data_IF_428685026240
#
_entry.id   IF_428685026240
#
_cell.length_a   1.000
_cell.length_b   1.000
_cell.length_c   1.000
_cell.angle_alpha   90.00
_cell.angle_beta   90.00
_cell.angle_gamma   90.00
#
_symmetry.space_group_name_H-M   'P 1'
#
loop_
_entity.id
_entity.type
_entity.pdbx_description
1 polymer ?
#
# COMPACT_ATOMS: atom_id res chain seq x y z
N UNK A 1 -4.85 -8.62 16.34
CA UNK A 1 -4.38 -6.86 15.80
C UNK A 1 -3.17 -6.43 16.92
N UNK A 2 -1.69 -6.25 16.31
CA UNK A 2 -1.06 -5.98 17.28
C UNK A 2 -1.12 -4.26 16.69
N UNK A 3 -1.88 -3.30 17.56
CA UNK A 3 -2.28 -1.87 17.37
C UNK A 3 -0.36 -1.01 17.64
N UNK A 4 0.56 -1.51 18.33
CA UNK A 4 1.69 -1.09 18.53
C UNK A 4 2.28 -1.19 17.21
N UNK A 5 2.62 -2.27 16.92
CA UNK A 5 3.28 -2.21 15.76
C UNK A 5 2.72 -1.97 14.19
N UNK A 6 1.46 -1.90 13.91
CA UNK A 6 0.53 -1.29 12.85
C UNK A 6 0.98 0.28 13.20
N UNK A 7 0.67 0.99 14.01
CA UNK A 7 1.24 2.36 13.97
C UNK A 7 2.62 2.68 13.69
N UNK A 8 3.74 1.67 14.41
CA UNK A 8 4.60 2.19 13.92
C UNK A 8 5.00 1.70 12.50
N UNK A 9 4.75 0.88 11.61
CA UNK A 9 4.12 0.55 10.61
C UNK A 9 3.86 1.75 9.63
N UNK A 10 2.73 2.46 10.09
CA UNK A 10 2.39 3.58 9.50
C UNK A 10 3.04 4.81 9.34
N UNK A 11 3.91 4.87 10.88
CA UNK A 11 4.62 5.92 11.16
C UNK A 11 5.99 5.98 10.09
N UNK A 12 6.42 4.80 9.89
CA UNK A 12 7.55 4.84 8.95
C UNK A 12 6.30 5.00 7.39
N UNK A 13 5.71 5.01 6.94
CA UNK A 13 5.19 5.16 6.44
C UNK A 13 4.95 7.18 5.40
N UNK A 14 4.49 7.54 7.13
CA UNK A 14 4.60 8.93 7.27
C UNK A 14 5.99 9.94 7.22
N UNK A 15 7.15 9.25 7.52
CA UNK A 15 8.46 9.87 7.38
C UNK A 15 9.32 9.44 6.10
N UNK A 16 8.73 8.15 5.78
CA UNK A 16 9.01 7.85 3.97
C UNK A 16 8.16 7.66 2.95
N UNK A 17 7.65 8.65 2.48
CA UNK A 17 6.33 8.71 1.88
C UNK A 17 6.84 7.96 0.21
N UNK A 18 7.44 7.96 -0.03
CA UNK A 18 8.67 7.39 -1.38
C UNK A 18 7.92 6.28 -1.71
N UNK A 19 8.15 5.05 -0.27
CA UNK A 19 7.16 3.64 0.11
C UNK A 19 6.02 3.08 -0.73
N UNK A 20 5.68 4.56 -0.62
CA UNK A 20 4.00 4.59 -1.43
C UNK A 20 4.06 5.01 -2.66
N UNK A 21 4.13 3.89 -3.67
CA UNK A 21 4.20 4.47 -4.78
C UNK A 21 3.14 5.25 -5.54
N UNK A 22 1.72 4.67 -4.85
CA UNK A 22 0.31 5.36 -5.35
C UNK A 22 -0.53 5.81 -4.20
N UNK A 23 -1.55 6.60 -4.78
CA UNK A 23 -2.67 6.89 -3.47
C UNK A 23 -1.68 8.50 -2.55
N UNK A 24 -2.88 8.53 -1.61
CA UNK A 24 -2.60 9.53 -0.33
C UNK A 24 -2.12 9.10 0.65
N UNK A 25 -1.04 9.78 1.62
CA UNK A 25 -0.41 9.59 2.51
C UNK A 25 -0.97 10.46 3.61
N UNK A 26 -2.08 9.93 4.59
CA UNK A 26 -2.60 10.47 5.24
C UNK A 26 -3.04 9.74 6.51
N UNK A 27 -3.99 10.12 7.59
CA UNK A 27 -4.16 9.61 8.66
C UNK A 27 -5.37 10.46 9.61
N UNK A 28 -6.81 9.85 9.40
CA UNK A 28 -7.79 10.23 10.06
C UNK A 28 -8.31 10.71 11.51
N UNK A 29 -8.54 11.46 12.05
CA UNK A 29 -8.56 10.47 13.31
C UNK A 29 -9.26 8.91 13.73
N UNK A 30 -9.21 9.06 14.66
CA UNK A 30 -9.75 7.44 15.37
C UNK A 30 -11.43 8.05 15.48
N UNK A 31 -12.35 7.14 15.40
CA UNK A 31 -13.71 7.25 16.27
C UNK A 31 -13.56 6.73 17.58
N UNK A 32 -14.47 7.79 17.99
CA UNK A 32 -15.05 7.41 19.38
C UNK A 32 -15.96 6.23 19.49
N UNK A 33 -16.18 5.27 20.58
CA UNK A 33 -16.72 4.26 20.50
C UNK A 33 -18.14 4.31 20.76
N UNK A 34 -18.70 5.43 20.91
CA UNK A 34 -19.99 6.05 20.89
C UNK A 34 -20.34 6.33 19.55
N UNK A 35 -19.49 7.03 18.72
CA UNK A 35 -20.31 6.83 17.32
C UNK A 35 -20.13 5.53 16.24
N UNK A 36 -18.99 4.86 16.94
CA UNK A 36 -19.56 3.15 16.10
C UNK A 36 -20.40 2.41 16.40
N UNK A 37 -20.46 2.57 18.06
CA UNK A 37 -22.03 1.76 18.69
C UNK A 37 -23.25 2.52 18.09
N UNK A 38 -23.31 3.96 17.74
CA UNK A 38 -24.72 4.71 17.20
C UNK A 38 -24.51 4.01 15.48
N UNK A 39 -23.90 3.78 14.70
CA UNK A 39 -23.39 3.70 13.54
C UNK A 39 -23.44 1.80 13.66
N UNK A 40 -23.33 1.41 14.02
CA UNK A 40 -23.67 -0.02 14.05
C UNK A 40 -25.55 -0.24 14.45
N UNK A 41 -26.17 0.28 15.48
CA UNK A 41 -27.12 0.66 15.81
C UNK A 41 -28.14 1.06 14.46
N UNK A 42 -27.58 2.13 13.96
CA UNK A 42 -28.44 3.05 12.68
C UNK A 42 -28.87 1.74 11.69
N UNK A 43 -27.52 0.89 11.74
CA UNK A 43 -27.34 -0.33 10.47
C UNK A 43 -27.81 -1.07 10.87
N UNK A 44 -28.16 -1.43 12.18
CA UNK A 44 -28.54 -3.10 12.61
C UNK A 44 -27.51 -4.29 12.45
N UNK A 45 -26.18 -3.86 12.31
CA UNK A 45 -24.99 -4.47 12.45
C UNK A 45 -24.36 -4.78 13.32
N UNK A 46 -23.11 -5.25 13.53
CA UNK A 46 -21.99 -5.45 14.51
C UNK A 46 -20.69 -5.08 13.69
N UNK A 47 -19.78 -4.72 13.58
CA UNK A 47 -18.74 -4.62 12.94
C UNK A 47 -17.58 -5.29 13.18
N UNK A 48 -16.74 -6.36 12.31
CA UNK A 48 -15.46 -6.80 12.36
C UNK A 48 -14.78 -6.48 13.52
N UNK A 49 -14.60 -7.57 14.23
CA UNK A 49 -13.67 -7.11 15.24
C UNK A 49 -12.54 -6.17 15.46
N UNK A 50 -11.89 -6.33 14.82
CA UNK A 50 -10.32 -6.25 13.92
C UNK A 50 -11.34 -4.74 13.37
N UNK A 51 -11.42 -4.71 12.18
CA UNK A 51 -11.74 -2.94 12.29
C UNK A 51 -12.48 -2.26 12.97
N UNK A 52 -13.37 -2.57 13.83
CA UNK A 52 -13.67 -1.99 15.19
C UNK A 52 -12.79 -1.66 15.81
N UNK A 53 -11.44 -2.43 15.71
CA UNK A 53 -10.55 -1.88 16.65
C UNK A 53 -9.68 -1.06 15.89
N UNK A 54 -9.38 -1.06 14.60
CA UNK A 54 -8.84 -0.23 13.79
C UNK A 54 -9.54 1.46 14.05
N UNK A 55 -10.20 1.49 13.74
CA UNK A 55 -10.84 2.83 13.64
C UNK A 55 -11.22 3.39 14.70
N UNK A 56 -10.81 2.60 16.00
CA UNK A 56 -11.20 2.84 17.36
C UNK A 56 -9.65 3.71 17.85
N UNK A 57 -8.76 3.07 17.55
CA UNK A 57 -7.59 2.84 18.41
C UNK A 57 -6.27 2.89 17.08
N UNK A 58 -6.55 3.26 16.08
CA UNK A 58 -5.53 3.36 15.10
C UNK A 58 -5.70 4.85 14.00
N UNK A 59 -6.95 4.21 12.82
CA UNK A 59 -7.31 5.24 11.94
C UNK A 59 -8.79 5.27 11.22
N UNK A 60 -9.24 6.55 11.65
CA UNK A 60 -10.52 5.91 10.62
C UNK A 60 -10.34 6.20 9.10
N UNK A 61 -9.85 5.67 8.92
CA UNK A 61 -9.44 5.93 7.07
C UNK A 61 -7.70 6.44 7.10
N UNK A 62 -6.93 6.15 6.15
CA UNK A 62 -5.97 6.25 6.30
C UNK A 62 -4.82 5.86 5.15
N UNK A 63 -3.53 6.02 5.34
CA UNK A 63 -2.59 5.13 4.23
C UNK A 63 -2.85 4.15 4.57
N UNK A 64 -2.90 3.26 2.98
CA UNK A 64 -2.93 1.61 2.92
C UNK A 64 -3.22 1.38 1.34
N UNK A 65 -3.44 0.23 0.61
CA UNK A 65 -3.21 -0.04 -0.47
C UNK A 65 -3.57 0.72 -1.54
N UNK A 66 -3.39 0.68 -2.50
CA UNK A 66 -3.78 1.59 -4.03
C UNK A 66 -3.86 3.07 -3.49
N UNK A 67 -5.19 3.68 -3.30
CA UNK A 67 -5.74 5.01 -3.23
C UNK A 67 -5.59 5.12 -1.16
N UNK A 68 -5.83 4.18 -0.73
CA UNK A 68 -5.60 4.35 1.37
C UNK A 68 -7.02 3.51 1.28
N UNK A 69 -7.15 3.62 2.97
CA UNK A 69 -8.22 3.44 3.62
C UNK A 69 -9.37 4.61 3.53
N UNK A 70 -10.40 4.25 2.87
CA UNK A 70 -11.91 4.96 3.09
C UNK A 70 -12.48 5.41 4.71
N UNK A 71 -12.99 6.25 5.09
CA UNK A 71 -12.99 6.26 6.23
C UNK A 71 -14.93 5.55 6.19
N UNK A 72 -15.26 5.40 7.76
CA UNK A 72 -16.33 4.46 8.28
C UNK A 72 -17.62 4.99 6.79
N UNK A 73 -17.57 6.41 7.23
CA UNK A 73 -18.27 7.21 6.33
C UNK A 73 -18.45 7.09 4.43
N UNK A 74 -17.61 7.19 3.83
CA UNK A 74 -16.87 7.40 2.83
C UNK A 74 -17.15 5.83 2.47
N UNK A 75 -17.14 5.01 2.95
CA UNK A 75 -16.89 3.25 2.59
C UNK A 75 -18.11 2.69 2.40
N UNK A 76 -19.84 4.03 3.46
CA UNK A 76 -21.03 3.57 2.74
C UNK A 76 -21.27 4.00 1.59
N UNK A 77 -20.92 5.45 0.89
CA UNK A 77 -20.98 5.86 -0.28
C UNK A 77 -20.01 4.81 -1.74
N UNK A 78 -21.23 4.61 -2.76
CA UNK A 78 -20.91 3.49 -3.28
C UNK A 78 -19.86 4.90 -4.89
N UNK A 79 -18.81 4.35 -5.06
CA UNK A 79 -17.64 4.51 -5.44
C UNK A 79 -18.35 5.10 -7.26
N UNK A 80 -18.82 4.17 -7.90
CA UNK A 80 -19.63 4.79 -8.71
C UNK A 80 -20.54 5.34 -9.25
N UNK A 81 -21.30 5.52 -8.42
CA UNK A 81 -22.08 6.56 -7.88
C UNK A 81 -22.68 7.24 -6.77
N UNK A 82 -22.21 8.38 -6.68
CA UNK A 82 -21.94 9.07 -5.30
C UNK A 82 -23.24 9.31 -4.59
N UNK A 83 -24.22 9.60 -5.37
CA UNK A 83 -25.75 9.58 -4.72
C UNK A 83 -26.26 8.29 -4.55
N UNK A 84 -25.28 7.10 -3.97
CA UNK A 84 -25.97 5.88 -3.64
C UNK A 84 -25.37 5.48 -2.20
N UNK A 85 -25.93 4.50 -1.60
CA UNK A 85 -25.22 4.02 -0.59
C UNK A 85 -25.66 2.65 -0.45
N UNK A 86 -24.51 2.00 0.31
CA UNK A 86 -24.43 0.32 0.32
C UNK A 86 -25.38 0.17 1.55
N UNK A 87 -26.55 -0.31 1.55
CA UNK A 87 -27.63 -1.24 2.55
C UNK A 87 -26.72 -2.05 3.04
N UNK A 88 -26.18 -1.52 4.43
CA UNK A 88 -24.86 -2.79 5.54
C UNK A 88 -26.33 -3.35 6.26
N UNK A 89 -27.29 -3.41 6.04
CA UNK A 89 -28.71 -3.56 6.83
C UNK A 89 -28.88 -5.44 6.58
N UNK A 90 -28.92 -5.14 4.67
CA UNK A 90 -29.06 -6.75 4.25
C UNK A 90 -27.51 -7.44 4.41
N UNK A 91 -28.00 -8.65 4.34
CA UNK A 91 -26.67 -9.76 3.78
C UNK A 91 -25.84 -9.79 2.86
N UNK A 92 -24.79 -9.37 2.70
CA UNK A 92 -24.18 -9.71 1.76
C UNK A 92 -24.12 -11.42 1.58
N UNK A 93 -24.30 -11.86 -0.56
CA UNK A 93 -25.48 -12.32 -0.95
C UNK A 93 -24.40 -13.95 -1.00
N UNK A 94 -23.31 -13.43 -1.15
CA UNK A 94 -22.21 -14.63 -1.68
C UNK A 94 -21.21 -15.01 -0.72
N UNK A 95 -20.92 -16.63 -0.65
CA UNK A 95 -19.62 -17.25 -0.39
C UNK A 95 -18.84 -17.88 -0.96
N UNK A 96 -19.20 -17.77 -2.22
CA UNK A 96 -17.62 -17.79 -2.55
C UNK A 96 -17.63 -16.57 -4.22
N UNK A 97 -17.15 -16.80 -5.30
CA UNK A 97 -17.19 -16.07 -6.88
C UNK A 97 -18.30 -16.08 -6.85
N UNK A 98 -18.85 -14.78 -7.27
CA UNK A 98 -19.89 -14.36 -7.57
C UNK A 98 -19.51 -13.78 -9.54
N UNK A 99 -20.24 -14.05 -10.40
CA UNK A 99 -20.32 -13.33 -11.60
C UNK A 99 -21.71 -13.75 -12.39
N UNK A 100 -22.10 -12.65 -12.83
CA UNK A 100 -23.60 -13.04 -13.74
C UNK A 100 -22.55 -13.52 -15.31
N UNK A 101 -22.42 -14.81 -15.55
CA UNK A 101 -21.67 -15.32 -16.24
C UNK A 101 -22.19 -15.85 -17.85
N UNK A 102 -24.01 -16.35 -17.37
CA UNK A 102 -24.71 -16.53 -18.46
C UNK A 102 -24.87 -14.78 -19.51
N UNK A 103 -24.90 -13.84 -19.04
CA UNK A 103 -24.88 -12.81 -19.67
C UNK A 103 -23.86 -11.77 -19.98
N UNK A 104 -22.77 -12.09 -19.46
CA UNK A 104 -21.33 -11.94 -19.71
C UNK A 104 -21.11 -12.84 -21.10
N UNK A 105 -21.55 -13.81 -21.09
CA UNK A 105 -20.79 -15.49 -22.13
C UNK A 105 -22.27 -14.45 -23.42
N UNK A 106 -23.04 -13.73 -23.28
CA UNK A 106 -24.03 -13.35 -24.27
C UNK A 106 -23.64 -12.69 -24.82
N UNK A 107 -22.29 -11.75 -24.95
CA UNK A 107 -22.29 -10.36 -25.41
C UNK A 107 -20.94 -10.39 -26.53
N UNK A 108 -21.06 -10.24 -27.60
CA UNK A 108 -20.23 -10.63 -28.31
C UNK A 108 -18.80 -9.68 -28.73
N UNK A 109 -18.35 -9.51 -27.09
CA UNK A 109 -16.79 -8.87 -27.12
C UNK A 109 -16.09 -8.47 -28.50
N UNK A 110 -15.46 -9.74 -29.12
CA UNK A 110 -14.54 -9.68 -29.67
C UNK A 110 -15.60 -8.76 -31.24
N UNK A 111 -16.29 -9.28 -31.49
CA UNK A 111 -17.32 -8.23 -32.43
C UNK A 111 -18.07 -6.80 -32.34
N UNK A 112 -17.61 -6.46 -31.01
CA UNK A 112 -17.01 -4.96 -30.46
C UNK A 112 -18.72 -4.69 -30.03
N UNK A 113 -19.11 -5.70 -29.37
CA UNK A 113 -20.62 -5.48 -28.61
C UNK A 113 -19.91 -5.20 -27.63
N UNK A 114 -20.56 -4.41 -27.32
CA UNK A 114 -21.15 -3.46 -25.10
C UNK A 114 -22.31 -3.43 -24.84
N UNK A 115 -22.76 -4.03 -23.52
CA UNK A 115 -23.75 -3.91 -22.52
C UNK A 115 -24.49 -2.08 -22.56
N UNK A 116 -25.39 -2.40 -22.66
CA UNK A 116 -26.24 -1.01 -22.58
C UNK A 116 -26.04 -0.74 -21.41
N UNK A 117 -26.18 0.68 -21.11
CA UNK A 117 -26.57 1.66 -19.69
C UNK A 117 -27.32 0.66 -18.88
N UNK A 118 -28.45 0.24 -18.94
CA UNK A 118 -29.46 -0.47 -18.08
C UNK A 118 -29.00 -1.82 -17.58
N UNK A 119 -28.13 -2.56 -18.63
CA UNK A 119 -27.25 -3.84 -18.54
C UNK A 119 -26.20 -3.47 -17.01
N UNK A 120 -25.47 -2.70 -17.77
CA UNK A 120 -24.18 -2.24 -16.23
C UNK A 120 -24.99 -1.77 -15.61
N UNK A 121 -26.21 -1.09 -15.19
CA UNK A 121 -26.43 -0.40 -13.82
C UNK A 121 -27.23 -1.98 -13.34
N UNK A 122 -27.61 -2.42 -14.03
CA UNK A 122 -28.15 -3.87 -13.42
C UNK A 122 -27.29 -4.43 -12.41
N UNK A 123 -25.84 -4.49 -13.14
CA UNK A 123 -24.67 -5.27 -12.67
C UNK A 123 -23.76 -4.85 -12.32
N UNK A 124 -24.00 -3.76 -12.12
CA UNK A 124 -23.11 -2.60 -10.97
C UNK A 124 -24.00 -2.79 -9.56
N UNK A 125 -25.50 -2.70 -9.56
CA UNK A 125 -25.97 -2.20 -8.37
C UNK A 125 -25.83 -2.32 -7.12
N UNK A 126 -25.94 -1.50 -6.35
CA UNK A 126 -25.47 -2.08 -4.73
C UNK A 126 -26.02 -2.90 -4.17
N UNK A 127 -26.99 -3.60 -4.46
CA UNK A 127 -27.70 -4.56 -3.73
C UNK A 127 -27.06 -5.99 -4.03
N UNK A 128 -25.71 -5.58 -5.28
CA UNK A 128 -24.99 -7.03 -5.31
C UNK A 128 -23.72 -6.90 -4.08
N UNK A 129 -23.69 -5.53 -3.76
CA UNK A 129 -22.61 -5.90 -2.53
C UNK A 129 -23.11 -5.30 -0.97
N UNK A 130 -24.50 -5.46 -1.18
CA UNK A 130 -24.88 -5.21 0.43
C UNK A 130 -24.20 -5.85 1.31
N UNK A 131 -24.11 -4.80 2.87
CA UNK A 131 -23.90 -6.19 3.56
C UNK A 131 -22.39 -5.55 3.68
N UNK A 132 -21.79 -4.76 2.90
CA UNK A 132 -20.22 -4.74 2.63
C UNK A 132 -20.07 -2.91 2.58
N UNK A 133 -18.84 -2.23 3.62
CA UNK A 133 -17.96 -1.57 3.14
C UNK A 133 -17.12 -1.34 1.88
N UNK A 134 -16.93 -0.40 0.49
CA UNK A 134 -16.14 -0.29 0.00
C UNK A 134 -14.97 0.21 0.85
N UNK A 135 -13.95 -0.05 1.28
CA UNK A 135 -13.04 0.33 2.50
C UNK A 135 -11.94 0.79 1.43
N UNK A 136 -11.26 0.60 0.40
CA UNK A 136 -10.45 1.04 -0.24
C UNK A 136 -10.87 1.00 -2.01
N UNK A 137 -10.27 2.03 -2.88
CA UNK A 137 -10.30 2.05 -4.35
C UNK A 137 -8.96 1.78 -4.92
N UNK A 138 -8.94 0.46 -5.80
CA UNK A 138 -7.82 0.20 -6.83
C UNK A 138 -7.23 1.06 -7.97
N UNK A 139 -8.23 1.60 -8.40
CA UNK A 139 -8.10 2.25 -9.70
C UNK A 139 -8.86 1.65 -10.58
N UNK A 140 -9.09 2.03 -12.03
CA UNK A 140 -9.81 1.99 -13.14
C UNK A 140 -11.74 1.19 -12.49
N UNK A 141 -12.27 1.92 -11.27
CA UNK A 141 -13.37 1.63 -11.11
C UNK A 141 -13.56 0.30 -9.81
N UNK A 142 -12.52 -0.35 -9.51
CA UNK A 142 -12.43 -1.92 -8.80
C UNK A 142 -12.13 -1.44 -7.05
N UNK A 143 -12.77 -2.13 -6.45
CA UNK A 143 -12.65 -1.79 -4.76
C UNK A 143 -12.41 -2.67 -4.17
N UNK A 144 -11.83 -2.70 -2.78
CA UNK A 144 -11.61 -3.72 -1.48
C UNK A 144 -13.01 -3.61 -0.77
N UNK A 145 -13.67 -4.40 -0.75
CA UNK A 145 -14.88 -4.93 0.05
C UNK A 145 -14.72 -5.36 1.24
N UNK A 146 -15.09 -5.01 2.45
CA UNK A 146 -15.19 -5.77 4.00
C UNK A 146 -16.77 -5.98 4.02
N UNK A 147 -16.86 -7.17 4.42
CA UNK A 147 -17.91 -7.58 4.70
C UNK A 147 -18.70 -7.58 6.48
N UNK A 148 -19.33 -6.83 6.46
CA UNK A 148 -19.67 -6.23 7.73
C UNK A 148 -21.35 -6.77 8.47
N UNK A 149 -21.49 -7.70 7.93
CA UNK A 149 -23.02 -8.39 7.26
C UNK A 149 -23.23 -9.68 6.13
N UNK A 150 -23.94 -10.67 6.86
CA UNK A 150 -23.83 -11.68 6.53
C UNK A 150 -23.02 -12.70 6.86
N UNK A 151 -22.77 -14.10 6.02
CA UNK A 151 -21.93 -15.37 6.14
C UNK A 151 -20.49 -15.36 6.09
N UNK A 152 -20.15 -14.08 5.41
CA UNK A 152 -18.69 -13.69 5.21
C UNK A 152 -18.21 -12.27 5.88
N UNK A 153 -19.05 -11.72 6.99
CA UNK A 153 -18.45 -11.13 8.07
C UNK A 153 -17.35 -11.36 8.41
N UNK A 154 -16.25 -9.96 8.16
CA UNK A 154 -15.14 -10.38 8.97
C UNK A 154 -14.14 -10.07 7.40
N UNK A 155 -14.42 -11.14 6.27
CA UNK A 155 -13.25 -11.25 5.38
C UNK A 155 -13.68 -9.69 4.56
N UNK A 156 -12.16 -9.72 3.62
CA UNK A 156 -12.14 -8.89 2.48
C UNK A 156 -12.46 -9.55 1.08
N UNK A 157 -13.39 -8.88 0.16
CA UNK A 157 -13.71 -9.31 -1.20
C UNK A 157 -12.81 -8.20 -2.38
N UNK A 158 -12.53 -8.45 -2.98
CA UNK A 158 -12.45 -7.91 -4.53
C UNK A 158 -13.92 -7.50 -5.61
N UNK A 159 -14.05 -6.58 -5.45
CA UNK A 159 -15.01 -5.77 -6.62
C UNK A 159 -14.25 -5.40 -8.08
N UNK A 160 -14.36 -6.69 -8.66
CA UNK A 160 -13.83 -6.30 -10.13
C UNK A 160 -15.21 -6.12 -10.87
N UNK A 161 -16.26 -5.88 -10.64
CA UNK A 161 -17.31 -5.91 -11.52
C UNK A 161 -17.10 -4.63 -12.58
N UNK A 162 -16.05 -3.43 -12.44
CA UNK A 162 -16.28 -2.70 -13.34
C UNK A 162 -15.62 -3.10 -14.17
N UNK A 163 -14.28 -4.04 -14.59
CA UNK A 163 -13.88 -4.93 -15.30
C UNK A 163 -14.22 -6.18 -16.02
N UNK A 164 -15.60 -6.31 -15.80
CA UNK A 164 -16.91 -7.54 -15.61
C UNK A 164 -15.89 -8.63 -15.17
N UNK A 165 -15.38 -8.28 -13.95
CA UNK A 165 -14.62 -9.64 -13.11
C UNK A 165 -15.32 -10.47 -11.90
N UNK A 166 -16.85 -9.87 -11.98
CA UNK A 166 -17.18 -9.90 -10.38
C UNK A 166 -16.80 -9.71 -9.53
N UNK A 167 -17.26 -10.50 -8.11
CA UNK A 167 -17.17 -10.02 -7.00
C UNK A 167 -16.00 -11.26 -6.24
N UNK A 168 -15.06 -11.81 -5.94
CA UNK A 168 -14.29 -12.25 -5.18
C UNK A 168 -13.50 -12.53 -3.80
N UNK A 169 -14.03 -13.89 -3.12
CA UNK A 169 -13.21 -13.17 -1.57
C UNK A 169 -11.36 -13.34 -1.75
N UNK A 170 -10.96 -12.63 -1.12
CA UNK A 170 -9.49 -12.56 -1.24
C UNK A 170 -8.69 -13.54 -0.64
N UNK A 171 -7.68 -14.32 -0.67
CA UNK A 171 -7.24 -14.92 -0.01
C UNK A 171 -5.42 -15.37 0.16
N UNK A 172 -4.91 -15.61 1.11
CA UNK A 172 -4.12 -15.76 0.97
C UNK A 172 -3.24 -16.77 0.35
N UNK A 173 -1.89 -17.25 0.01
CA UNK A 173 -1.07 -18.21 -0.56
C UNK A 173 -1.80 -19.93 -0.16
N UNK A 174 -2.65 -20.12 0.77
CA UNK A 174 -2.89 -21.41 1.33
C UNK A 174 -4.14 -21.69 0.68
N UNK A 175 -4.77 -20.28 0.21
CA UNK A 175 -6.35 -20.28 -0.06
C UNK A 175 -7.14 -19.84 0.80
N UNK A 176 -6.50 -19.38 2.18
CA UNK A 176 -7.57 -19.13 3.86
C UNK A 176 -8.05 -17.68 3.53
N UNK A 177 -9.36 -17.38 3.49
CA UNK A 177 -9.84 -15.89 3.76
C UNK A 177 -9.35 -14.88 4.09
N UNK A 178 -9.19 -13.66 3.73
CA UNK A 178 -8.22 -12.40 3.89
C UNK A 178 -9.27 -11.82 5.13
N UNK A 179 -8.58 -12.07 6.33
CA UNK A 179 -9.35 -10.99 7.47
C UNK A 179 -8.96 -9.33 6.95
N UNK A 180 -9.98 -8.50 7.56
CA UNK A 180 -9.08 -6.98 7.42
C UNK A 180 -7.56 -7.18 7.96
N UNK A 181 -7.71 -7.49 8.98
CA UNK A 181 -6.45 -7.34 9.91
C UNK A 181 -5.28 -7.90 9.00
N UNK A 182 -5.52 -9.02 8.61
CA UNK A 182 -4.46 -9.97 7.52
C UNK A 182 -4.31 -9.09 6.92
N UNK A 183 -5.39 -8.91 6.01
CA UNK A 183 -5.26 -7.87 4.34
C UNK A 183 -4.00 -6.13 4.59
N UNK A 184 -4.58 -6.16 5.98
CA UNK A 184 -4.23 -4.60 5.88
C UNK A 184 -2.52 -4.70 6.77
N UNK A 185 -2.74 -5.96 7.38
CA UNK A 185 -0.64 -6.32 8.02
C UNK A 185 0.08 -6.60 6.81
N UNK A 186 -0.41 -7.54 5.70
CA UNK A 186 0.33 -8.03 4.85
C UNK A 186 0.52 -6.78 3.87
N UNK A 187 -0.28 -6.24 3.79
CA UNK A 187 0.48 -4.72 2.69
C UNK A 187 1.18 -4.02 3.52
N UNK A 188 1.29 -3.69 4.55
CA UNK A 188 2.04 -2.93 5.49
C UNK A 188 3.59 -4.03 5.35
N UNK A 189 3.77 -4.90 5.49
CA UNK A 189 4.63 -5.71 6.08
C UNK A 189 5.69 -5.47 4.63
N UNK A 190 4.76 -5.54 3.02
CA UNK A 190 5.37 -5.43 2.04
C UNK A 190 5.97 -4.25 1.09
N UNK A 191 5.39 -3.34 2.29
CA UNK A 191 5.13 -1.63 1.79
C UNK A 191 6.48 -1.46 2.85
N UNK A 192 6.69 -1.39 3.83
CA UNK A 192 7.81 -1.23 5.05
C UNK A 192 8.77 -2.56 5.04
N UNK A 193 9.13 -3.37 4.46
CA UNK A 193 10.11 -4.18 3.97
C UNK A 193 11.02 -3.82 4.29
N UNK A 194 12.16 -3.96 5.12
CA UNK A 194 13.12 -3.71 5.73
C UNK A 194 14.31 -3.28 5.26
N UNK A 195 14.57 -4.02 3.89
CA UNK A 195 15.34 -3.44 2.80
C UNK A 195 14.86 -2.53 1.78
N UNK A 196 13.21 -2.01 1.85
CA UNK A 196 12.52 -1.23 1.24
C UNK A 196 12.80 0.20 1.84
N UNK A 197 12.76 0.07 3.30
CA UNK A 197 12.87 0.92 4.36
C UNK A 197 14.37 1.39 4.24
N UNK A 198 15.30 1.17 4.77
CA UNK A 198 16.89 1.12 4.58
C UNK A 198 16.84 1.81 2.93
N UNK A 199 16.52 1.52 1.80
CA UNK A 199 17.14 2.02 0.48
C UNK A 199 16.52 3.40 0.57
N UNK A 200 15.10 3.61 0.57
CA UNK A 200 14.40 5.18 0.37
C UNK A 200 15.12 6.27 1.87
N UNK A 201 15.24 5.52 3.35
CA UNK A 201 15.81 6.08 3.76
C UNK A 201 16.99 6.63 3.43
N UNK A 202 18.52 5.89 3.10
CA UNK A 202 19.41 5.81 2.36
C UNK A 202 19.82 6.96 1.18
N UNK A 203 18.74 6.96 0.52
CA UNK A 203 18.32 8.13 -0.47
C UNK A 203 17.84 9.51 0.24
N UNK A 204 17.16 9.02 1.10
CA UNK A 204 16.67 10.59 1.63
C UNK A 204 18.33 11.24 2.22
N UNK A 205 18.99 10.67 3.11
CA UNK A 205 19.97 11.14 3.97
C UNK A 205 21.35 11.28 2.75
N UNK A 206 21.39 10.61 1.50
CA UNK A 206 22.59 11.01 0.65
C UNK A 206 21.67 12.14 -0.29
N UNK A 207 20.82 11.97 -0.83
CA UNK A 207 20.08 13.72 -1.68
C UNK A 207 20.30 14.83 -0.78
N UNK A 208 20.32 14.72 0.64
CA UNK A 208 20.28 15.53 2.12
C UNK A 208 21.71 16.15 1.67
N UNK A 209 22.75 15.15 2.18
CA UNK A 209 24.29 15.59 1.94
C UNK A 209 24.99 16.05 0.35
N UNK A 210 24.53 15.26 -0.36
CA UNK A 210 24.54 16.01 -1.57
C UNK A 210 23.04 16.34 -2.64
N UNK A 211 22.71 17.54 -2.88
CA UNK A 211 21.83 17.77 -3.42
C UNK A 211 21.44 18.14 -4.71
N UNK A 212 22.69 18.04 -5.98
CA UNK A 212 23.63 17.78 -7.09
C UNK A 212 23.95 16.66 -6.95
N UNK A 213 23.70 15.19 -6.77
CA UNK A 213 24.23 14.45 -6.60
C UNK A 213 24.91 13.49 -7.73
N UNK A 214 24.18 13.65 -8.91
CA UNK A 214 24.51 14.14 -10.40
C UNK A 214 25.87 14.39 -10.82
N UNK A 215 26.32 15.20 -10.03
CA UNK A 215 27.15 16.34 -10.17
C UNK A 215 28.68 15.59 -9.34
N UNK A 216 28.68 14.57 -8.61
CA UNK A 216 29.77 13.60 -7.64
C UNK A 216 30.09 12.93 -8.47
N UNK A 217 31.18 12.27 -8.02
CA UNK A 217 31.56 11.38 -8.47
C UNK A 217 31.34 9.75 -8.17
N UNK A 218 30.63 9.14 -8.61
CA UNK A 218 29.93 7.90 -8.12
C UNK A 218 30.51 6.91 -7.82
N UNK A 219 31.83 6.84 -8.12
CA UNK A 219 32.71 5.72 -7.98
C UNK A 219 33.45 6.33 -6.50
N UNK A 220 33.50 7.59 -6.43
CA UNK A 220 33.94 7.71 -4.67
C UNK A 220 32.98 7.82 -3.78
N UNK A 221 31.43 8.14 -4.50
CA UNK A 221 30.35 7.84 -3.56
C UNK A 221 30.06 6.11 -3.32
N UNK A 222 30.41 4.84 -4.55
CA UNK A 222 30.41 3.63 -3.97
C UNK A 222 31.78 3.66 -2.91
N UNK A 223 32.62 4.19 -2.46
CA UNK A 223 33.72 3.98 -1.88
C UNK A 223 33.67 4.58 -0.61
N UNK A 224 32.84 5.29 -0.48
CA UNK A 224 32.55 6.15 1.07
C UNK A 224 31.27 5.18 1.77
N UNK A 225 30.42 4.24 0.45
CA UNK A 225 29.40 3.71 1.45
C UNK A 225 29.38 2.18 0.80
N UNK A 226 30.91 1.56 0.64
CA UNK A 226 30.57 -0.06 0.53
C UNK A 226 30.77 -0.76 2.16
N UNK A 227 31.11 0.04 3.38
CA UNK A 227 31.06 -0.65 4.29
C UNK A 227 29.76 -1.23 4.96
N UNK A 228 28.97 -0.08 4.14
CA UNK A 228 27.20 0.06 4.93
C UNK A 228 26.35 -0.96 4.06
N UNK A 229 27.21 -1.45 3.15
CA UNK A 229 25.91 -2.35 1.94
C UNK A 229 26.56 -3.79 1.63
N UNK A 230 25.71 -4.84 0.87
CA UNK A 230 26.18 -5.81 0.70
C UNK A 230 26.70 -5.17 -0.89
N UNK A 231 27.23 -6.05 -1.93
CA UNK A 231 27.67 -5.27 -2.92
C UNK A 231 26.25 -5.25 -3.82
N UNK A 232 25.37 -6.12 -3.59
CA UNK A 232 24.52 -6.36 -4.76
C UNK A 232 23.36 -4.82 -4.20
N UNK A 233 23.19 -4.82 -3.10
CA UNK A 233 22.20 -3.63 -2.46
C UNK A 233 23.11 -1.96 -2.78
N UNK A 234 24.54 -2.02 -2.71
CA UNK A 234 24.87 -0.64 -2.87
C UNK A 234 25.46 -0.74 -4.52
N UNK A 235 25.27 -1.96 -5.30
CA UNK A 235 25.47 -1.21 -6.67
C UNK A 235 23.24 -0.61 -7.23
N UNK A 236 22.81 -1.69 -6.63
CA UNK A 236 21.54 -0.68 -7.00
C UNK A 236 21.29 0.26 -6.23
N UNK A 237 21.97 1.17 -5.16
CA UNK A 237 21.69 2.52 -4.47
C UNK A 237 22.49 3.27 -5.69
N UNK A 238 23.58 2.98 -5.81
CA UNK A 238 24.21 3.87 -6.76
C UNK A 238 23.49 3.88 -8.30
N UNK A 239 23.38 3.10 -8.48
CA UNK A 239 22.71 3.11 -9.86
C UNK A 239 21.59 3.62 -10.23
N UNK A 240 20.67 3.69 -8.92
CA UNK A 240 19.73 4.88 -8.71
C UNK A 240 20.15 6.38 -8.42
N UNK A 241 20.82 6.08 -7.96
CA UNK A 241 21.53 7.73 -7.74
C UNK A 241 22.06 8.41 -8.69
N UNK A 242 22.50 7.58 -9.98
CA UNK A 242 23.60 8.16 -10.55
C UNK A 242 22.50 8.30 -12.12
N UNK A 243 21.21 7.37 -12.30
CA UNK A 243 21.00 6.71 -13.60
C UNK A 243 21.44 5.58 -14.45
N UNK A 244 22.69 4.61 -13.65
CA UNK A 244 23.38 3.99 -14.54
C UNK A 244 22.41 1.94 -14.15
N UNK A 245 23.69 1.55 -14.84
CA UNK A 245 23.10 0.22 -14.99
C UNK A 245 23.74 -0.59 -13.42
N UNK A 246 22.52 -1.19 -12.65
CA UNK A 246 23.51 -1.89 -11.61
C UNK A 246 24.24 -2.95 -11.91
N UNK A 247 24.14 -3.96 -12.54
CA UNK A 247 25.07 -4.50 -13.03
C UNK A 247 26.43 -4.36 -13.38
N UNK A 248 26.34 -3.34 -14.37
CA UNK A 248 27.99 -3.19 -14.58
C UNK A 248 28.61 -2.19 -13.08
N UNK A 249 27.74 -1.53 -12.05
CA UNK A 249 28.29 -1.22 -10.95
C UNK A 249 28.90 -1.99 -10.22
N UNK A 250 28.27 -3.29 -10.17
CA UNK A 250 28.17 -4.76 -9.51
C UNK A 250 29.68 -5.58 -9.64
N UNK A 251 29.70 -5.23 -10.91
CA UNK A 251 30.53 -6.32 -11.35
C UNK A 251 32.11 -5.68 -11.29
N UNK A 252 32.18 -4.10 -11.22
CA UNK A 252 32.75 -2.98 -10.99
C UNK A 252 33.60 -2.83 -9.89
N UNK A 253 32.49 -2.78 -8.95
CA UNK A 253 33.06 -2.55 -7.01
C UNK A 253 34.34 -2.60 -6.73
N UNK A 254 34.95 -3.87 -6.99
CA UNK A 254 36.23 -4.33 -6.52
C UNK A 254 37.27 -3.22 -6.99
N UNK A 255 36.89 -2.88 -7.81
CA UNK A 255 37.75 -1.81 -8.78
C UNK A 255 36.77 -0.13 -8.38
N UNK A 256 36.38 0.05 -7.90
CA UNK A 256 36.17 1.36 -6.90
C UNK A 256 36.09 0.86 -6.04
N UNK A 257 36.65 0.41 -5.28
CA UNK A 257 36.93 0.15 -3.75
C UNK A 257 38.38 0.65 -3.05
N UNK A 258 38.71 0.87 -4.27
CA UNK A 258 40.36 0.54 -4.38
C UNK A 258 40.95 2.24 -3.46
N UNK A 259 41.20 2.57 -2.25
CA UNK A 259 41.35 3.40 -1.65
C UNK A 259 42.30 4.52 -2.25
N UNK A 260 43.43 3.88 -3.06
CA UNK A 260 44.61 4.47 -3.76
C UNK A 260 44.36 5.36 -4.64
N UNK A 261 42.87 5.22 -5.24
CA UNK A 261 42.07 5.88 -6.44
C UNK A 261 41.74 7.31 -5.95
N UNK A 262 41.72 7.82 -4.78
CA UNK A 262 40.56 8.84 -4.21
C UNK A 262 41.41 9.32 -3.29
N UNK A 263 41.47 10.67 -3.51
CA UNK A 263 42.69 12.05 -2.54
C UNK A 263 41.92 11.94 -0.79
N UNK A 264 42.56 11.66 -0.06
CA UNK A 264 42.25 11.84 1.29
C UNK A 264 41.08 12.75 1.89
N UNK A 265 41.65 14.29 0.99
CA UNK A 265 40.36 15.54 1.42
C UNK A 265 39.38 15.11 0.98
N UNK A 266 39.10 14.53 0.17
CA UNK A 266 37.65 14.69 -0.85
C UNK A 266 37.06 13.58 -0.24
N UNK A 267 37.76 12.63 0.51
CA UNK A 267 36.95 11.35 1.08
C UNK A 267 36.52 12.11 2.18
N UNK A 268 37.71 12.91 3.11
CA UNK A 268 37.07 13.27 4.44
C UNK A 268 35.70 13.96 3.92
N UNK A 269 35.54 15.18 2.85
CA UNK A 269 34.79 15.73 2.43
C UNK A 269 33.36 15.23 2.35
N UNK A 270 32.98 14.09 2.13
CA UNK A 270 31.82 13.36 1.87
C UNK A 270 31.50 12.29 2.91
N UNK A 271 32.76 11.93 3.55
CA UNK A 271 32.11 11.64 5.01
C UNK A 271 31.88 12.63 5.62
N UNK A 272 32.19 13.69 5.41
CA UNK A 272 31.70 14.95 6.84
C UNK A 272 30.45 15.55 6.08
N UNK A 273 29.80 15.43 5.03
CA UNK A 273 28.60 15.57 4.43
C UNK A 273 27.93 14.76 4.99
N UNK A 274 28.23 13.31 4.68
CA UNK A 274 26.95 12.26 5.10
C UNK A 274 27.03 12.30 6.52
N UNK A 275 27.83 12.70 7.53
CA UNK A 275 27.64 12.75 8.52
C UNK A 275 27.08 13.76 9.28
N UNK A 276 27.00 14.85 8.45
CA UNK A 276 26.06 16.45 8.59
C UNK A 276 25.04 16.02 8.35
N UNK A 277 24.56 15.35 6.92
CA UNK A 277 23.29 14.50 6.92
C UNK A 277 22.28 13.61 8.17
N UNK A 278 22.69 13.05 8.53
CA UNK A 278 23.18 11.77 9.78
C UNK A 278 22.84 10.39 9.59
N UNK A 279 23.30 10.20 8.08
CA UNK A 279 23.52 9.32 7.43
C UNK A 279 24.52 8.10 8.62
N UNK A 280 25.43 8.10 8.97
CA UNK A 280 26.05 7.37 10.04
C UNK A 280 25.64 7.15 10.87
N UNK A 281 24.82 7.85 11.54
CA UNK A 281 24.00 8.15 13.19
C UNK A 281 23.06 6.68 12.62
N UNK A 282 22.25 7.26 11.84
CA UNK A 282 21.32 6.50 11.30
C UNK A 282 21.56 5.01 11.04
N UNK A 283 22.49 4.88 10.05
CA UNK A 283 23.12 3.38 9.84
C UNK A 283 23.36 2.59 10.74
N UNK A 284 24.19 3.30 12.05
CA UNK A 284 24.90 2.53 13.08
C UNK A 284 23.67 2.06 14.35
N UNK A 285 22.34 3.08 14.15
CA UNK A 285 21.60 2.73 15.19
C UNK A 285 20.34 1.23 14.56
N UNK A 286 20.43 0.99 13.27
CA UNK A 286 19.63 0.04 12.37
C UNK A 286 20.32 -1.54 12.07
N UNK A 287 21.89 -1.10 12.69
CA UNK A 287 22.64 -2.62 12.16
C UNK A 287 22.64 -3.25 13.25
#
# INVERSE_FOLDING_TARGET
MNIEEIKKKIQIILEVPQLKRFGGIYMNPVLEEAKVAKIEKENRITLPADYRTFITQIANGCVGPDYGLRSLKEATEDLMWKDRTIDLSTPFPYTEHWNEEEWLNSIDWDGGERPTPEEVESYMDTKRISGCLQICHIGHGASYLLVVNGKEKGYIWLDSRQDYGGLSPELNEKGEKLTFEMWYTDWLNEVVAPEKVWFEKSLQFIKKAFPKIEETDFRLMTYVLYEHYSDRNLATLIAHLYGLNPIDIYFEIGKFIQREKYDEKTIQQYEAQLRESGFYDWATEEE
#
